data_IF_995875409380
#
_entry.id   IF_995875409380
#
_cell.length_a   1.000
_cell.length_b   1.000
_cell.length_c   1.000
_cell.angle_alpha   90.00
_cell.angle_beta   90.00
_cell.angle_gamma   90.00
#
_symmetry.space_group_name_H-M   'P 1'
#
loop_
_entity.id
_entity.type
_entity.pdbx_description
1 polymer ?
#
# COMPACT_ATOMS: atom_id res chain seq x y z
N UNK A 1 -8.42 -10.94 11.10
CA UNK A 1 -6.45 -10.37 11.23
C UNK A 1 -5.73 -11.01 10.28
N UNK A 2 -5.67 -12.46 10.54
CA UNK A 2 -4.34 -13.61 9.95
C UNK A 2 -4.96 -12.89 8.27
N UNK A 3 -6.06 -12.56 7.56
CA UNK A 3 -6.24 -12.26 6.23
C UNK A 3 -5.70 -11.23 6.36
N UNK A 4 -5.35 -10.21 6.69
CA UNK A 4 -4.29 -9.02 6.36
C UNK A 4 -2.82 -9.20 7.25
N UNK A 5 -2.54 -9.38 8.35
CA UNK A 5 -1.26 -9.63 8.22
C UNK A 5 -0.59 -10.58 7.14
N UNK A 6 -1.18 -12.39 7.47
CA UNK A 6 -0.57 -13.31 6.32
C UNK A 6 0.22 -12.50 5.21
N UNK A 7 -1.09 -11.72 4.17
CA UNK A 7 -0.31 -11.24 2.67
C UNK A 7 0.56 -9.96 2.85
N UNK A 8 0.28 -9.09 4.06
CA UNK A 8 0.65 -7.96 4.36
C UNK A 8 2.59 -8.52 4.85
N UNK A 9 2.83 -9.50 5.61
CA UNK A 9 3.92 -9.86 6.20
C UNK A 9 4.45 -10.62 4.89
N UNK A 10 4.05 -11.55 4.21
CA UNK A 10 4.42 -11.83 2.67
C UNK A 10 4.93 -10.87 2.08
N UNK A 11 4.40 -9.62 1.73
CA UNK A 11 4.75 -8.68 0.62
C UNK A 11 5.93 -7.80 1.33
N UNK A 12 6.13 -7.89 2.82
CA UNK A 12 7.49 -7.09 3.26
C UNK A 12 8.46 -7.91 2.95
N UNK A 13 8.20 -9.07 3.47
CA UNK A 13 9.36 -10.18 4.13
C UNK A 13 9.57 -10.68 2.99
N UNK A 14 9.32 -11.13 1.83
CA UNK A 14 9.62 -12.18 0.79
C UNK A 14 10.53 -11.24 -0.33
N UNK A 15 10.49 -10.36 -0.32
CA UNK A 15 11.42 -9.81 -1.25
C UNK A 15 12.77 -9.64 -0.94
N UNK A 16 13.06 -9.06 0.53
CA UNK A 16 14.24 -9.25 1.22
C UNK A 16 14.75 -10.49 1.32
N UNK A 17 13.90 -11.05 1.89
CA UNK A 17 14.59 -12.73 1.95
C UNK A 17 14.65 -13.13 0.94
N UNK A 18 14.31 -13.25 -0.02
CA UNK A 18 14.37 -13.96 -1.55
C UNK A 18 15.66 -13.16 -2.26
N UNK A 19 16.19 -12.18 -2.08
CA UNK A 19 16.92 -11.45 -2.52
C UNK A 19 18.15 -11.80 -1.81
N UNK A 20 17.97 -11.68 -0.85
CA UNK A 20 19.54 -12.22 0.39
C UNK A 20 19.72 -13.95 -0.22
N UNK A 21 18.74 -15.05 0.09
CA UNK A 21 19.25 -16.22 -0.29
C UNK A 21 19.61 -16.36 -1.74
N UNK A 22 19.27 -15.54 -2.50
CA UNK A 22 19.48 -16.06 -4.24
C UNK A 22 20.23 -14.78 -5.27
N UNK A 23 20.51 -13.97 -4.32
CA UNK A 23 21.18 -12.30 -5.03
C UNK A 23 20.03 -12.21 -6.02
N UNK A 24 19.16 -12.73 -6.64
CA UNK A 24 18.68 -12.11 -7.64
C UNK A 24 16.99 -11.50 -7.60
N UNK A 25 17.75 -9.93 -7.94
CA UNK A 25 16.78 -8.87 -7.80
C UNK A 25 14.98 -9.41 -8.32
N UNK A 26 15.27 -9.86 -9.78
CA UNK A 26 13.91 -10.14 -10.06
C UNK A 26 13.26 -11.41 -9.89
N UNK A 27 13.71 -12.36 -9.47
CA UNK A 27 13.68 -13.41 -8.56
C UNK A 27 12.59 -13.05 -7.53
N UNK A 28 13.45 -12.53 -6.57
CA UNK A 28 12.76 -11.53 -5.53
C UNK A 28 11.12 -11.07 -5.73
N UNK A 29 10.88 -10.18 -6.50
CA UNK A 29 10.21 -9.13 -7.52
C UNK A 29 9.33 -10.15 -7.31
N UNK A 30 9.28 -10.65 -8.30
CA UNK A 30 8.41 -11.92 -9.02
C UNK A 30 7.53 -12.64 -8.07
N UNK A 31 8.19 -13.49 -6.72
CA UNK A 31 8.22 -14.15 -6.09
C UNK A 31 6.76 -13.39 -5.20
N UNK A 32 7.47 -12.38 -4.44
CA UNK A 32 6.44 -11.19 -4.17
C UNK A 32 5.17 -11.27 -4.33
N UNK A 33 5.48 -10.62 -5.89
CA UNK A 33 4.28 -10.08 -6.21
C UNK A 33 3.10 -10.98 -6.45
N UNK A 34 3.72 -12.54 -7.23
CA UNK A 34 2.80 -13.52 -7.68
C UNK A 34 2.11 -14.09 -6.42
N UNK A 35 3.22 -14.27 -5.13
CA UNK A 35 2.62 -14.51 -3.83
C UNK A 35 1.94 -14.09 -3.13
N UNK A 36 1.94 -12.61 -2.86
CA UNK A 36 1.07 -11.85 -2.58
C UNK A 36 -0.29 -11.76 -3.30
N UNK A 37 -0.71 -11.76 -4.82
CA UNK A 37 -1.59 -11.97 -5.50
C UNK A 37 -2.34 -13.17 -5.12
N UNK A 38 -1.58 -14.29 -5.04
CA UNK A 38 -2.31 -15.65 -4.59
C UNK A 38 -2.63 -15.21 -3.28
N UNK A 39 -2.09 -14.56 -1.99
CA UNK A 39 -3.18 -14.38 -0.87
C UNK A 39 -4.19 -13.61 -1.39
N UNK A 40 -4.02 -12.71 -1.91
CA UNK A 40 -5.41 -11.60 -2.15
C UNK A 40 -6.23 -12.60 -2.73
N UNK A 41 -6.27 -13.42 -3.76
CA UNK A 41 -7.05 -13.94 -4.66
C UNK A 41 -7.78 -15.00 -3.55
N UNK A 42 -6.96 -15.50 -2.64
CA UNK A 42 -7.23 -16.88 -1.93
C UNK A 42 -8.32 -15.97 -0.57
N UNK A 43 -7.92 -14.58 -0.15
CA UNK A 43 -8.79 -14.11 1.06
C UNK A 43 -9.54 -13.03 0.31
N UNK A 44 -10.09 -12.94 -1.31
CA UNK A 44 -10.90 -12.12 -2.42
C UNK A 44 -12.09 -12.18 -1.39
N UNK A 45 -12.83 -12.61 -0.77
CA UNK A 45 -14.07 -12.84 -0.30
C UNK A 45 -14.34 -12.52 0.60
N UNK A 46 -13.09 -12.31 1.93
CA UNK A 46 -13.20 -11.97 3.28
C UNK A 46 -13.34 -10.59 3.16
N UNK A 47 -12.71 -9.99 1.96
CA UNK A 47 -12.85 -8.12 2.11
C UNK A 47 -13.97 -7.92 1.94
N UNK A 48 -14.95 -8.33 0.88
CA UNK A 48 -16.06 -7.64 0.62
C UNK A 48 -16.08 -6.56 0.03
N UNK A 49 -14.88 -6.65 -0.74
CA UNK A 49 -14.48 -5.25 -1.76
C UNK A 49 -15.87 -5.15 -2.05
N UNK A 50 -16.21 -3.75 -2.85
CA UNK A 50 -17.23 -3.52 -3.96
C UNK A 50 -16.99 -2.62 -4.81
N UNK A 51 -16.16 -2.46 -5.73
CA UNK A 51 -15.77 -1.76 -6.82
C UNK A 51 -16.88 -0.84 -7.35
N UNK A 52 -16.52 0.70 -6.95
CA UNK A 52 -17.62 1.65 -8.10
C UNK A 52 -16.36 2.25 -8.18
N UNK A 53 -16.24 3.04 -9.48
CA UNK A 53 -15.29 3.96 -10.03
C UNK A 53 -15.55 5.40 -9.77
N UNK A 54 -14.73 6.24 -9.14
CA UNK A 54 -14.78 7.02 -8.55
C UNK A 54 -14.32 8.58 -9.20
N UNK A 55 -14.47 9.25 -9.99
CA UNK A 55 -13.95 10.40 -10.80
C UNK A 55 -12.82 11.15 -9.84
N UNK A 56 -13.69 11.48 -8.01
CA UNK A 56 -12.94 12.12 -7.52
C UNK A 56 -11.69 11.72 -7.15
N UNK A 57 -11.91 10.32 -7.02
CA UNK A 57 -10.64 9.64 -6.34
C UNK A 57 -9.41 9.08 -7.39
N UNK A 58 -9.44 9.08 -8.68
CA UNK A 58 -8.90 9.24 -9.52
C UNK A 58 -7.91 10.28 -9.94
N UNK A 59 -8.77 11.61 -9.66
CA UNK A 59 -8.57 12.84 -9.92
C UNK A 59 -7.27 12.94 -8.32
N UNK A 60 -7.63 12.42 -7.59
CA UNK A 60 -6.88 12.66 -6.23
C UNK A 60 -5.64 11.60 -6.49
N UNK A 61 -5.71 10.92 -7.12
CA UNK A 61 -4.38 10.08 -7.75
C UNK A 61 -3.39 10.33 -8.48
N UNK A 62 -3.78 11.20 -9.69
CA UNK A 62 -3.40 11.71 -10.72
C UNK A 62 -2.39 12.91 -9.83
N UNK A 63 -3.21 13.88 -8.31
CA UNK A 63 -2.43 15.33 -7.82
C UNK A 63 -1.07 14.04 -7.16
N UNK A 64 -1.50 12.74 -6.31
CA UNK A 64 -1.09 11.85 -5.63
C UNK A 64 0.71 12.04 -6.73
N UNK A 65 0.21 11.29 -7.67
CA UNK A 65 1.34 11.10 -8.29
C UNK A 65 2.55 12.38 -8.47
N UNK A 66 2.04 13.09 -8.63
CA UNK A 66 2.45 14.67 -9.42
C UNK A 66 3.25 14.97 -8.08
N UNK A 67 2.77 14.52 -6.92
CA UNK A 67 3.16 15.32 -5.56
C UNK A 67 4.11 14.69 -5.34
N UNK A 68 4.27 13.23 -5.55
CA UNK A 68 5.08 12.29 -5.24
C UNK A 68 6.45 12.66 -6.41
N UNK A 69 6.31 12.37 -7.87
CA UNK A 69 7.13 12.96 -8.65
C UNK A 69 8.12 14.50 -8.15
N UNK A 70 7.02 15.43 -7.94
CA UNK A 70 7.82 16.45 -7.16
C UNK A 70 8.59 16.81 -5.91
N UNK A 71 7.93 15.92 -4.86
CA UNK A 71 8.68 15.89 -3.92
C UNK A 71 9.81 15.01 -3.86
N UNK A 72 9.96 14.12 -4.61
CA UNK A 72 10.68 12.79 -4.70
C UNK A 72 12.48 13.09 -4.64
N UNK A 73 12.60 14.45 -5.71
CA UNK A 73 14.13 15.04 -5.68
C UNK A 73 14.70 16.25 -4.71
N UNK A 74 13.56 16.73 -4.12
CA UNK A 74 13.85 17.63 -2.61
C UNK A 74 14.06 16.92 -1.49
N UNK A 75 13.78 16.08 -1.41
CA UNK A 75 14.35 15.64 0.18
C UNK A 75 14.95 14.25 0.01
N UNK A 76 15.73 13.92 1.07
CA UNK A 76 16.61 12.58 0.82
C UNK A 76 16.16 11.09 1.11
N UNK A 77 16.28 10.41 0.44
CA UNK A 77 16.08 8.81 0.57
C UNK A 77 16.23 8.17 1.74
N UNK A 78 15.28 7.70 2.11
CA UNK A 78 15.68 6.27 3.76
C UNK A 78 16.23 5.43 2.87
N UNK A 79 17.69 4.86 2.78
CA UNK A 79 18.26 3.91 1.90
C UNK A 79 18.43 4.00 0.30
N UNK A 80 18.86 3.13 0.06
CA UNK A 80 19.40 3.05 -1.54
C UNK A 80 18.93 2.55 -2.48
N UNK A 81 18.54 3.42 -3.38
CA UNK A 81 17.54 2.07 -4.52
C UNK A 81 18.74 2.05 -5.90
N UNK A 82 18.87 0.89 -5.73
CA UNK A 82 19.78 0.04 -6.98
C UNK A 82 18.94 0.87 -8.16
N UNK A 83 19.20 1.67 -9.18
CA UNK A 83 18.93 1.52 -10.57
C UNK A 83 19.63 0.17 -11.52
N UNK A 84 18.59 -0.57 -12.02
CA UNK A 84 19.13 -2.07 -12.32
C UNK A 84 18.32 -2.55 -14.25
N UNK A 85 19.01 -2.64 -14.38
CA UNK A 85 18.83 -2.88 -16.70
C UNK A 85 17.55 -3.60 -16.28
N UNK A 86 16.11 -3.51 -16.77
CA UNK A 86 15.07 -3.93 -16.73
C UNK A 86 14.91 -4.94 -17.80
N UNK A 87 14.67 -6.04 -18.14
CA UNK A 87 14.29 -6.98 -18.80
C UNK A 87 12.71 -6.90 -19.16
N UNK A 88 12.13 -6.61 -20.70
CA UNK A 88 10.60 -6.76 -20.87
C UNK A 88 9.97 -7.33 -19.37
N UNK A 89 10.22 -8.66 -19.65
CA UNK A 89 9.73 -9.27 -17.84
C UNK A 89 9.43 -8.99 -16.95
N UNK A 90 10.90 -8.06 -16.29
CA UNK A 90 11.37 -7.52 -14.90
C UNK A 90 9.99 -6.22 -14.84
N UNK A 91 10.42 -5.50 -16.11
CA UNK A 91 9.16 -4.19 -16.38
C UNK A 91 8.11 -4.79 -15.72
N UNK A 92 7.28 -5.84 -16.56
CA UNK A 92 5.95 -5.81 -16.52
C UNK A 92 5.66 -6.93 -15.16
N UNK A 93 7.23 -6.94 -14.64
CA UNK A 93 6.19 -7.74 -12.77
C UNK A 93 6.47 -6.16 -12.01
N UNK A 94 7.15 -5.44 -12.55
CA UNK A 94 7.18 -4.35 -11.26
C UNK A 94 6.04 -3.44 -11.80
N UNK A 95 5.43 -3.45 -13.04
CA UNK A 95 4.28 -2.51 -12.90
C UNK A 95 2.86 -3.02 -12.14
N UNK A 96 3.16 -4.56 -12.58
CA UNK A 96 1.90 -5.28 -11.81
C UNK A 96 2.10 -5.01 -10.36
N UNK A 97 2.93 -5.40 -9.91
CA UNK A 97 3.39 -5.08 -8.27
C UNK A 97 3.18 -3.52 -7.70
N UNK A 98 3.80 -2.60 -8.73
CA UNK A 98 3.61 -1.20 -8.01
C UNK A 98 1.84 -0.97 -8.61
N UNK A 99 0.99 -0.87 -9.21
CA UNK A 99 -0.29 -0.75 -9.59
C UNK A 99 -1.25 -1.22 -9.55
N UNK A 100 -1.11 -3.05 -8.75
CA UNK A 100 -2.21 -3.33 -9.23
C UNK A 100 -1.89 -3.82 -7.27
N UNK A 101 -0.81 -5.01 -7.58
CA UNK A 101 -0.56 -5.46 -5.76
C UNK A 101 -0.61 -4.26 -4.71
N UNK A 102 0.62 -3.70 -4.79
CA UNK A 102 0.74 -2.64 -3.66
C UNK A 102 -0.63 -2.23 -2.99
N UNK A 103 -1.15 -1.02 -3.84
CA UNK A 103 -2.86 -0.22 -3.87
C UNK A 103 -3.83 -1.50 -2.98
N UNK A 104 -3.63 -2.52 -3.63
CA UNK A 104 -4.33 -2.90 -2.96
C UNK A 104 -3.84 -3.77 -1.57
N UNK A 105 -2.81 -4.39 -1.41
CA UNK A 105 -2.44 -4.73 -0.13
C UNK A 105 -2.62 -3.88 1.20
N UNK A 106 -1.59 -2.50 0.73
CA UNK A 106 -1.47 -1.62 1.44
C UNK A 106 -2.68 -0.95 2.00
N UNK A 107 -3.87 -0.82 1.33
CA UNK A 107 -5.07 0.00 1.79
C UNK A 107 -5.26 -1.27 2.64
N UNK A 108 -5.52 -2.39 2.07
CA UNK A 108 -6.16 -3.54 2.82
C UNK A 108 -5.87 -3.29 4.10
N UNK A 109 -4.32 -3.21 4.31
CA UNK A 109 -3.97 -3.74 5.88
C UNK A 109 -3.58 -2.04 6.39
N UNK A 110 -4.09 -0.82 5.70
CA UNK A 110 -3.25 0.14 6.62
C UNK A 110 -5.01 0.87 6.82
N UNK A 111 -5.79 0.95 5.54
CA UNK A 111 -7.03 1.65 5.73
C UNK A 111 -8.18 0.70 6.27
N UNK A 112 -8.39 -0.65 5.70
CA UNK A 112 -9.43 -1.54 6.49
C UNK A 112 -8.91 -2.30 7.55
N UNK A 113 -7.51 -2.49 7.87
CA UNK A 113 -6.97 -2.71 9.00
C UNK A 113 -6.79 -1.69 10.15
N UNK A 114 -5.56 -1.41 9.90
CA UNK A 114 -4.12 -1.33 10.89
C UNK A 114 -5.12 0.84 11.75
N UNK A 115 -6.08 1.09 10.74
CA UNK A 115 -6.50 2.31 11.00
C UNK A 115 -7.80 1.89 12.32
N UNK A 116 -8.64 1.00 11.97
CA UNK A 116 -9.52 0.60 13.28
C UNK A 116 -9.04 0.30 13.89
N UNK A 117 -7.87 -0.82 14.00
CA UNK A 117 -6.70 -1.84 15.01
C UNK A 117 -6.44 -0.77 15.92
N UNK A 118 -6.09 0.30 15.60
CA UNK A 118 -5.82 1.62 16.32
C UNK A 118 -6.75 2.39 17.30
N UNK A 119 -8.17 2.43 16.84
CA UNK A 119 -8.96 3.01 17.38
C UNK A 119 -9.92 2.53 18.29
N UNK A 120 -9.52 0.91 18.47
CA UNK A 120 -10.14 -0.01 19.52
C UNK A 120 -10.41 -1.34 19.45
N UNK A 121 -10.39 -1.35 21.20
CA UNK A 121 -9.73 -3.33 21.33
C UNK A 121 -10.88 -4.34 20.78
N UNK A 122 -12.02 -3.95 20.05
CA UNK A 122 -12.86 -4.89 19.11
C UNK A 122 -12.75 -4.13 17.98
N UNK A 123 -11.71 -3.60 17.20
CA UNK A 123 -11.63 -2.95 16.04
C UNK A 123 -12.24 -3.26 14.50
N UNK A 124 -12.71 -4.75 14.90
CA UNK A 124 -14.18 -5.03 13.93
C UNK A 124 -15.54 -4.48 13.78
N UNK A 125 -15.39 -4.02 14.83
CA UNK A 125 -17.00 -3.56 15.19
C UNK A 125 -16.72 -1.76 14.73
N UNK A 126 -15.34 -1.11 14.81
CA UNK A 126 -15.22 0.08 14.19
C UNK A 126 -15.66 0.04 12.68
N UNK A 127 -16.74 0.97 12.26
CA UNK A 127 -17.04 1.48 11.12
C UNK A 127 -15.67 1.89 9.90
N UNK A 128 -15.53 1.87 9.12
CA UNK A 128 -14.85 2.13 8.08
C UNK A 128 -14.66 3.80 8.12
N UNK A 129 -13.55 4.05 7.95
CA UNK A 129 -13.25 5.45 8.34
C UNK A 129 -13.74 6.31 9.59
N UNK A 130 -13.79 5.86 10.45
CA UNK A 130 -13.92 6.29 11.88
C UNK A 130 -12.57 6.79 11.81
N UNK A 131 -12.86 8.37 12.84
CA UNK A 131 -11.42 8.71 12.98
C UNK A 131 -10.81 8.89 14.33
N UNK A 132 -9.65 8.78 14.46
CA UNK A 132 -8.93 8.60 15.90
C UNK A 132 -7.54 8.79 15.88
N UNK A 133 -7.38 10.89 16.34
CA UNK A 133 -6.46 11.06 16.66
C UNK A 133 -5.03 10.53 16.87
N UNK A 134 -4.66 9.18 17.48
CA UNK A 134 -3.84 8.17 17.46
C UNK A 134 -4.09 7.04 16.40
N UNK A 135 -4.73 6.83 15.88
CA UNK A 135 -4.84 5.90 14.82
C UNK A 135 -4.43 6.75 13.56
N UNK A 136 -4.95 7.90 13.40
CA UNK A 136 -4.44 8.93 12.08
C UNK A 136 -2.89 9.33 12.67
N UNK A 137 -2.25 9.36 13.13
CA UNK A 137 -0.80 9.60 13.68
C UNK A 137 0.36 8.76 13.20
N UNK A 138 -0.09 7.62 13.95
CA UNK A 138 0.44 6.24 13.87
C UNK A 138 0.07 5.61 12.48
N UNK A 139 -1.28 5.69 11.66
CA UNK A 139 -0.53 5.63 10.38
C UNK A 139 -0.37 6.08 9.17
N UNK A 140 -0.50 7.52 9.17
CA UNK A 140 0.53 8.48 8.73
C UNK A 140 1.99 7.82 8.63
N UNK A 141 2.21 7.99 10.30
CA UNK A 141 3.82 7.67 10.44
C UNK A 141 4.34 6.07 10.09
N UNK A 142 3.88 5.34 9.81
CA UNK A 142 3.73 4.00 9.30
C UNK A 142 3.76 4.02 8.12
N UNK A 143 2.83 4.16 7.46
CA UNK A 143 2.88 4.66 6.09
C UNK A 143 4.15 5.41 5.40
N UNK A 144 4.46 6.57 6.08
CA UNK A 144 5.79 7.11 5.84
C UNK A 144 6.88 6.39 5.65
N UNK A 145 7.32 5.95 6.50
CA UNK A 145 8.81 4.90 7.08
C UNK A 145 8.63 4.04 6.95
N UNK A 146 7.49 3.54 5.87
CA UNK A 146 8.05 2.08 5.21
C UNK A 146 8.33 2.11 3.47
N UNK A 147 8.60 3.67 3.37
CA UNK A 147 9.45 3.98 2.15
C UNK A 147 10.37 4.68 1.80
N UNK A 148 11.16 4.61 1.17
CA UNK A 148 12.54 5.60 0.99
C UNK A 148 12.26 6.86 0.40
N UNK A 149 10.90 7.30 0.05
CA UNK A 149 10.69 8.49 -0.17
C UNK A 149 9.69 8.57 0.88
N UNK A 150 10.17 8.62 2.01
CA UNK A 150 9.02 8.97 3.41
C UNK A 150 8.15 10.03 3.23
N UNK A 151 9.03 11.18 2.94
CA UNK A 151 8.01 12.51 3.04
C UNK A 151 6.96 12.43 2.03
N UNK A 152 7.15 11.89 0.49
CA UNK A 152 5.85 11.82 -0.22
C UNK A 152 5.53 10.69 0.49
N UNK A 153 5.63 9.94 0.94
CA UNK A 153 4.43 8.35 1.51
C UNK A 153 4.09 9.18 2.67
N UNK A 154 4.64 9.76 3.41
CA UNK A 154 3.92 11.19 4.50
C UNK A 154 2.53 11.48 4.19
N UNK A 155 3.07 12.77 2.90
CA UNK A 155 1.84 13.30 2.28
C UNK A 155 0.65 12.07 1.54
N UNK A 156 0.90 11.30 1.15
CA UNK A 156 0.20 9.99 0.39
C UNK A 156 -0.52 9.74 1.38
N UNK A 157 -0.03 9.14 2.71
CA UNK A 157 -0.31 8.73 3.83
C UNK A 157 -1.64 9.64 4.71
N UNK A 158 -1.64 10.99 4.85
CA UNK A 158 -2.55 11.91 4.88
C UNK A 158 -3.84 11.96 4.41
N UNK A 159 -3.13 12.03 2.75
CA UNK A 159 -4.47 12.48 2.11
C UNK A 159 -5.37 11.11 1.97
N UNK A 160 -4.42 10.27 1.78
CA UNK A 160 -5.79 8.48 1.84
C UNK A 160 -6.58 8.54 3.10
N UNK A 161 -6.10 8.76 4.20
CA UNK A 161 -6.36 8.98 5.72
C UNK A 161 -7.69 9.93 5.63
N UNK A 162 -7.44 11.04 4.62
CA UNK A 162 -8.00 11.93 4.36
C UNK A 162 -9.82 11.19 3.87
N UNK A 163 -9.34 11.18 2.65
CA UNK A 163 -10.36 10.30 1.41
C UNK A 163 -11.06 9.30 2.28
N UNK A 164 -10.19 8.10 2.83
CA UNK A 164 -10.95 7.38 3.95
C UNK A 164 -11.98 8.00 4.87
N UNK A 165 -12.03 8.98 5.66
CA UNK A 165 -12.58 9.86 6.31
C UNK A 165 -13.92 10.43 5.83
N UNK A 166 -13.75 10.84 4.64
CA UNK A 166 -14.38 11.32 3.65
C UNK A 166 -15.84 9.92 3.56
N UNK A 167 -15.36 9.64 2.31
CA UNK A 167 -15.57 8.42 1.68
C UNK A 167 -16.19 7.45 2.69
N UNK A 168 -15.91 6.63 3.97
CA UNK A 168 -15.87 5.73 4.22
C UNK A 168 -15.86 4.68 3.52
N UNK A 169 -14.56 4.70 2.28
CA UNK A 169 -14.54 3.82 1.38
C UNK A 169 -13.52 3.40 1.26
N UNK A 170 -13.17 1.94 1.03
CA UNK A 170 -11.72 1.46 0.92
C UNK A 170 -11.13 1.76 -0.54
N UNK A 171 -12.65 1.40 -0.95
CA UNK A 171 -12.35 0.94 -3.25
C UNK A 171 -11.98 2.46 -3.39
N UNK A 172 -12.33 3.60 -3.02
CA UNK A 172 -11.80 5.31 -3.30
C UNK A 172 -10.51 4.95 -2.52
N UNK A 173 -9.68 4.72 -1.78
CA UNK A 173 -8.58 4.91 -1.29
C UNK A 173 -7.47 4.23 -2.30
N UNK A 174 -8.08 2.44 -2.05
CA UNK A 174 -7.31 1.94 -3.47
C UNK A 174 -6.82 2.61 -4.82
N UNK A 175 -8.13 3.15 -5.59
CA UNK A 175 -8.21 3.96 -6.86
C UNK A 175 -7.45 5.28 -6.80
N UNK A 176 -7.22 5.72 -6.16
CA UNK A 176 -6.32 7.16 -5.50
C UNK A 176 -5.29 6.64 -5.16
N UNK A 177 -5.09 5.54 -5.09
CA UNK A 177 -3.36 4.81 -5.02
C UNK A 177 -3.01 4.36 -5.83
N UNK A 178 -3.59 3.88 -6.93
CA UNK A 178 -3.22 3.14 -8.27
C UNK A 178 -2.68 4.84 -8.81
#
# INVERSE_FOLDING_TARGET
MYKYLIPFLFYVVSEPLIELLTGNIILSYSIRTAGTGIFLLYFYKQYRLKFRLSLPSMLIGILISIFWIVLDPLFPHLGNSAYEPATTYAIVIKIIGFLLIAPLIEELFVRDFLVRFFIGKNWRKVRIGTFGWLSFVITVLFFGFSHNQWLSALVVGIVLNLLLYKTKRIDTCIQAHF
#
